data_IF_076871013882
#
_entry.id   IF_076871013882
#
_cell.length_a   1.000
_cell.length_b   1.000
_cell.length_c   1.000
_cell.angle_alpha   90.00
_cell.angle_beta   90.00
_cell.angle_gamma   90.00
#
_symmetry.space_group_name_H-M   'P 1'
#
loop_
_entity.id
_entity.type
_entity.pdbx_description
1 polymer ?
#
# COMPACT_ATOMS: atom_id res chain seq x y z
N UNK A 1 42.12 -52.52 -103.73
CA UNK A 1 41.93 -51.61 -104.37
C UNK A 1 43.71 -51.77 -105.25
N UNK A 2 44.33 -51.34 -106.44
CA UNK A 2 45.53 -51.32 -106.46
C UNK A 2 45.88 -49.94 -106.55
N UNK A 3 46.62 -49.19 -105.22
CA UNK A 3 47.04 -48.05 -104.95
C UNK A 3 48.53 -47.88 -105.69
N UNK A 4 48.59 -48.25 -106.74
CA UNK A 4 49.92 -48.19 -108.14
C UNK A 4 50.11 -47.46 -108.54
N UNK A 5 48.82 -46.24 -109.38
CA UNK A 5 48.58 -45.19 -109.64
C UNK A 5 48.22 -43.61 -109.11
N UNK A 6 48.50 -43.16 -107.59
CA UNK A 6 48.15 -42.61 -107.11
C UNK A 6 49.60 -41.24 -107.62
N UNK A 7 48.94 -40.15 -108.47
CA UNK A 7 49.04 -38.57 -108.65
C UNK A 7 50.30 -38.44 -107.35
N UNK A 8 51.99 -38.26 -108.08
CA UNK A 8 52.88 -37.89 -106.96
C UNK A 8 52.48 -36.60 -106.00
N UNK A 9 51.62 -35.58 -106.51
CA UNK A 9 51.43 -34.92 -105.60
C UNK A 9 50.67 -34.78 -104.50
N UNK A 10 49.68 -35.76 -104.83
CA UNK A 10 49.03 -36.51 -103.64
C UNK A 10 49.51 -36.90 -102.65
N UNK A 11 50.83 -37.52 -102.99
CA UNK A 11 51.79 -38.01 -101.94
C UNK A 11 52.69 -37.48 -100.99
N UNK A 12 52.74 -36.10 -102.45
CA UNK A 12 53.38 -35.11 -101.11
C UNK A 12 52.21 -34.53 -100.31
N UNK A 13 51.11 -34.19 -100.56
CA UNK A 13 49.66 -33.30 -99.71
C UNK A 13 49.64 -34.57 -98.60
N UNK A 14 49.77 -36.02 -98.53
CA UNK A 14 49.74 -36.90 -97.44
C UNK A 14 50.91 -36.66 -96.45
N UNK A 15 51.91 -36.69 -97.20
CA UNK A 15 53.36 -36.16 -96.06
C UNK A 15 52.96 -35.32 -95.06
N UNK A 16 52.75 -33.70 -96.28
CA UNK A 16 52.28 -32.79 -95.56
C UNK A 16 51.29 -32.37 -94.48
N UNK A 17 50.31 -33.40 -94.60
CA UNK A 17 49.17 -33.74 -93.63
C UNK A 17 49.77 -34.53 -92.43
N UNK A 18 50.53 -35.45 -92.63
CA UNK A 18 51.11 -36.17 -91.47
C UNK A 18 52.12 -35.01 -90.69
N UNK A 19 52.84 -34.28 -91.36
CA UNK A 19 53.89 -33.55 -90.43
C UNK A 19 53.63 -32.27 -89.94
N UNK A 20 52.10 -31.96 -90.54
CA UNK A 20 51.68 -30.83 -89.83
C UNK A 20 50.10 -30.94 -89.21
N UNK A 21 49.96 -32.65 -88.61
CA UNK A 21 48.71 -33.11 -87.98
C UNK A 21 48.60 -32.92 -86.69
N UNK A 22 50.34 -33.03 -85.80
CA UNK A 22 50.42 -32.50 -85.03
C UNK A 22 50.12 -31.03 -84.32
N UNK A 23 50.43 -30.09 -85.32
CA UNK A 23 50.34 -28.46 -84.94
C UNK A 23 48.93 -28.18 -85.06
N UNK A 24 48.08 -28.97 -85.95
CA UNK A 24 46.94 -28.71 -85.89
C UNK A 24 46.27 -29.03 -84.93
N UNK A 25 46.34 -30.57 -84.23
CA UNK A 25 46.06 -31.09 -83.03
C UNK A 25 46.39 -30.11 -82.14
N UNK A 26 47.46 -29.47 -81.49
CA UNK A 26 47.79 -28.73 -80.48
C UNK A 26 47.08 -27.67 -80.79
N UNK A 27 46.98 -26.93 -82.31
CA UNK A 27 46.40 -25.61 -82.11
C UNK A 27 44.69 -25.92 -81.86
N UNK A 28 43.80 -26.63 -82.31
CA UNK A 28 42.60 -27.14 -81.90
C UNK A 28 42.34 -27.82 -80.41
N UNK A 29 43.46 -28.64 -79.70
CA UNK A 29 43.71 -28.29 -78.26
C UNK A 29 43.53 -27.19 -77.77
N UNK A 30 44.25 -25.56 -78.00
CA UNK A 30 44.03 -24.56 -77.18
C UNK A 30 42.70 -23.76 -77.55
N UNK A 31 42.35 -23.88 -78.85
CA UNK A 31 41.01 -23.26 -78.97
C UNK A 31 40.03 -24.29 -78.43
N UNK A 32 40.15 -25.34 -78.03
CA UNK A 32 38.67 -25.75 -77.66
C UNK A 32 39.07 -25.65 -76.15
N UNK A 33 40.36 -25.84 -75.29
CA UNK A 33 40.52 -25.14 -73.95
C UNK A 33 40.01 -24.48 -73.53
N UNK A 34 40.28 -23.12 -74.17
CA UNK A 34 39.96 -21.65 -74.12
C UNK A 34 38.65 -21.67 -73.76
N UNK A 35 37.83 -21.86 -75.45
CA UNK A 35 36.64 -22.20 -75.36
C UNK A 35 35.61 -22.53 -74.29
N UNK A 36 35.75 -23.97 -73.87
CA UNK A 36 35.10 -24.88 -72.25
C UNK A 36 35.98 -23.47 -71.21
N UNK A 37 37.07 -23.15 -71.14
CA UNK A 37 36.83 -22.06 -69.82
C UNK A 37 36.43 -20.73 -70.18
N UNK A 38 35.86 -20.38 -71.25
CA UNK A 38 35.35 -19.20 -71.48
C UNK A 38 33.70 -19.73 -70.99
N UNK A 39 32.95 -20.22 -71.39
CA UNK A 39 31.47 -21.31 -71.31
C UNK A 39 31.65 -20.85 -69.89
N UNK A 40 32.51 -21.87 -68.63
CA UNK A 40 32.27 -22.25 -67.41
C UNK A 40 32.57 -21.07 -66.59
N UNK A 41 33.66 -19.74 -66.80
CA UNK A 41 33.40 -18.20 -66.68
C UNK A 41 32.07 -17.68 -66.90
N UNK A 42 31.51 -17.68 -68.02
CA UNK A 42 30.14 -16.88 -68.28
C UNK A 42 29.61 -17.70 -67.79
N UNK A 43 29.06 -19.00 -67.24
CA UNK A 43 27.99 -19.29 -66.90
C UNK A 43 27.91 -19.37 -65.05
N UNK A 44 29.60 -19.54 -64.55
CA UNK A 44 29.60 -18.96 -63.26
C UNK A 44 29.32 -17.38 -63.10
N UNK A 45 29.67 -16.27 -63.50
CA UNK A 45 29.38 -15.36 -63.59
C UNK A 45 27.78 -15.00 -63.31
N UNK A 46 26.80 -15.56 -64.13
CA UNK A 46 25.63 -15.51 -64.10
C UNK A 46 25.06 -16.08 -63.20
N UNK A 47 25.59 -16.72 -63.06
CA UNK A 47 25.08 -18.02 -61.81
C UNK A 47 25.64 -17.14 -60.51
N UNK A 48 27.13 -16.43 -60.07
CA UNK A 48 26.83 -15.67 -59.03
C UNK A 48 25.89 -14.32 -59.01
N UNK A 49 25.80 -13.94 -60.03
CA UNK A 49 24.52 -12.50 -59.86
C UNK A 49 23.16 -12.98 -59.59
N UNK A 50 23.21 -14.27 -60.30
CA UNK A 50 21.51 -14.76 -60.04
C UNK A 50 21.46 -15.11 -58.23
N UNK A 51 22.23 -15.68 -58.06
CA UNK A 51 22.95 -15.98 -56.16
C UNK A 51 22.87 -14.65 -55.39
N UNK A 52 23.22 -13.73 -55.70
CA UNK A 52 23.71 -12.41 -55.43
C UNK A 52 22.29 -11.46 -55.06
N UNK A 53 21.51 -11.63 -56.30
CA UNK A 53 20.45 -11.01 -56.74
C UNK A 53 19.25 -11.42 -55.44
N UNK A 54 19.18 -13.09 -55.44
CA UNK A 54 17.94 -13.91 -53.97
C UNK A 54 18.52 -13.37 -53.01
N UNK A 55 19.82 -13.82 -52.74
CA UNK A 55 20.41 -12.87 -51.52
C UNK A 55 19.75 -11.80 -50.96
N UNK A 56 19.95 -10.93 -51.93
CA UNK A 56 19.48 -9.56 -51.47
C UNK A 56 18.27 -8.98 -51.08
N UNK A 57 17.86 -9.69 -52.46
CA UNK A 57 16.28 -9.65 -51.79
C UNK A 57 15.85 -11.05 -51.09
N UNK A 58 16.28 -11.30 -50.75
CA UNK A 58 15.33 -12.39 -48.82
C UNK A 58 16.00 -11.48 -48.23
N UNK A 59 17.23 -10.93 -48.01
CA UNK A 59 17.71 -9.77 -47.40
C UNK A 59 16.49 -8.55 -46.79
N UNK A 60 16.33 -8.12 -47.86
CA UNK A 60 15.32 -6.90 -47.97
C UNK A 60 14.07 -7.18 -47.62
N UNK A 61 13.06 -8.34 -48.04
CA UNK A 61 12.12 -8.58 -47.71
C UNK A 61 12.42 -8.92 -45.98
N UNK A 62 13.51 -9.85 -45.34
CA UNK A 62 13.64 -9.88 -43.74
C UNK A 62 13.59 -8.67 -42.66
N UNK A 63 14.20 -7.65 -43.23
CA UNK A 63 14.29 -6.20 -43.21
C UNK A 63 13.01 -5.35 -43.17
N UNK A 64 12.16 -5.43 -44.06
CA UNK A 64 10.94 -5.53 -44.54
C UNK A 64 9.56 -5.97 -43.67
N UNK A 65 10.20 -7.03 -43.44
CA UNK A 65 9.68 -7.72 -41.83
C UNK A 65 9.59 -7.66 -40.87
N UNK A 66 11.00 -7.43 -39.91
CA UNK A 66 11.18 -6.98 -38.89
C UNK A 66 10.82 -5.81 -38.92
N UNK A 67 10.91 -4.58 -39.84
CA UNK A 67 10.22 -3.16 -39.80
C UNK A 67 8.43 -3.02 -39.02
N UNK A 68 8.33 -3.96 -39.88
CA UNK A 68 6.93 -4.09 -39.71
C UNK A 68 6.16 -4.72 -38.19
N UNK A 69 7.13 -5.73 -38.00
CA UNK A 69 7.38 -6.34 -36.61
C UNK A 69 7.25 -5.22 -35.70
N UNK A 70 8.28 -4.32 -35.79
CA UNK A 70 8.72 -3.66 -34.40
C UNK A 70 7.67 -2.09 -34.66
N UNK A 71 6.96 -2.57 -35.79
CA UNK A 71 6.45 -0.91 -35.50
C UNK A 71 4.77 -1.77 -34.75
N UNK A 72 4.77 -2.77 -35.02
CA UNK A 72 3.31 -3.52 -34.80
C UNK A 72 3.61 -3.34 -33.06
N UNK A 73 4.67 -3.41 -32.72
CA UNK A 73 4.90 -3.48 -31.30
C UNK A 73 4.96 -2.96 -30.54
N UNK A 74 6.08 -1.41 -31.25
CA UNK A 74 5.67 -0.31 -30.11
C UNK A 74 4.30 0.11 -30.31
N UNK A 75 3.06 -0.05 -31.52
CA UNK A 75 2.20 0.37 -31.55
C UNK A 75 1.18 0.20 -30.33
N UNK A 76 1.61 -1.27 -30.20
CA UNK A 76 0.90 -2.20 -29.27
C UNK A 76 1.26 -1.66 -27.91
N UNK A 77 2.63 -1.29 -27.17
CA UNK A 77 2.98 -0.81 -26.22
C UNK A 77 2.62 0.26 -25.87
N UNK A 78 2.12 1.66 -26.93
CA UNK A 78 1.87 2.95 -26.70
C UNK A 78 0.45 2.46 -26.34
N UNK A 79 -0.43 1.90 -26.81
CA UNK A 79 -1.84 1.13 -26.74
C UNK A 79 -1.94 0.76 -25.37
N UNK A 80 -0.87 -0.48 -24.65
CA UNK A 80 -1.08 -1.11 -23.29
C UNK A 80 -1.00 0.08 -22.21
N UNK A 81 0.27 1.07 -22.60
CA UNK A 81 0.10 1.96 -21.37
C UNK A 81 -0.66 3.04 -21.87
N UNK A 82 -0.94 3.76 -22.19
CA UNK A 82 -2.33 4.27 -22.41
C UNK A 82 -3.45 3.63 -22.08
N UNK A 83 -4.20 2.40 -22.03
CA UNK A 83 -5.25 1.48 -21.53
C UNK A 83 -4.86 1.63 -19.85
N UNK A 84 -3.79 1.31 -20.10
CA UNK A 84 -3.20 1.06 -18.24
C UNK A 84 -3.34 2.33 -17.33
N UNK A 85 -2.73 2.79 -18.05
CA UNK A 85 -3.11 4.67 -17.66
C UNK A 85 -4.54 5.37 -17.09
N UNK A 86 -5.37 4.90 -18.12
CA UNK A 86 -6.38 5.06 -18.15
C UNK A 86 -7.13 4.29 -16.90
N UNK A 87 -7.09 3.04 -16.77
CA UNK A 87 -7.73 1.92 -16.01
C UNK A 87 -7.21 2.53 -14.51
N UNK A 88 -5.99 3.04 -14.66
CA UNK A 88 -5.78 3.52 -12.86
C UNK A 88 -5.92 4.64 -12.80
N UNK A 89 -6.46 5.44 -13.78
CA UNK A 89 -6.95 6.36 -13.28
C UNK A 89 -8.82 6.41 -12.72
N UNK A 90 -9.32 5.44 -13.37
CA UNK A 90 -10.84 4.91 -13.42
C UNK A 90 -10.62 4.26 -11.77
N UNK A 91 -9.93 3.14 -11.78
CA UNK A 91 -10.25 2.18 -10.57
C UNK A 91 -9.44 3.65 -9.62
N UNK A 92 -8.68 4.39 -9.28
CA UNK A 92 -8.39 5.42 -8.69
C UNK A 92 -10.09 6.01 -8.12
N UNK A 93 -10.39 7.07 -8.96
CA UNK A 93 -11.61 7.21 -8.91
C UNK A 93 -12.80 6.58 -8.18
N UNK A 94 -12.79 5.04 -8.82
CA UNK A 94 -13.60 4.02 -8.45
C UNK A 94 -13.32 3.77 -6.37
N UNK A 95 -12.01 3.58 -6.72
CA UNK A 95 -11.84 3.58 -5.03
C UNK A 95 -12.11 4.39 -4.02
N UNK A 96 -12.07 5.87 -4.38
CA UNK A 96 -12.28 6.61 -3.93
C UNK A 96 -13.73 6.90 -3.42
N UNK A 97 -14.57 6.80 -4.36
CA UNK A 97 -15.95 6.93 -4.37
C UNK A 97 -16.60 5.89 -3.62
N UNK A 98 -16.28 4.47 -3.27
CA UNK A 98 -16.56 3.22 -3.01
C UNK A 98 -16.26 3.64 -1.22
N UNK A 99 -14.81 3.96 -1.23
CA UNK A 99 -14.96 4.20 0.15
C UNK A 99 -15.66 5.08 1.13
N UNK A 100 -15.54 6.26 0.42
CA UNK A 100 -16.70 7.42 0.93
C UNK A 100 -18.25 7.07 0.98
N UNK A 101 -18.42 6.21 0.23
CA UNK A 101 -20.18 5.63 -0.06
C UNK A 101 -20.14 4.53 1.14
N UNK A 102 -19.31 3.32 0.97
CA UNK A 102 -19.62 2.11 2.14
C UNK A 102 -18.66 1.96 3.69
N UNK A 103 -17.78 2.86 3.48
CA UNK A 103 -16.17 2.73 4.25
C UNK A 103 -16.50 3.63 5.86
N UNK A 104 -16.25 4.76 5.03
CA UNK A 104 -16.32 5.49 5.83
C UNK A 104 -17.11 6.72 5.86
N UNK A 105 -18.30 6.31 5.92
CA UNK A 105 -19.35 7.02 6.30
C UNK A 105 -19.46 8.03 7.58
N UNK A 106 -18.66 9.38 7.18
CA UNK A 106 -18.51 10.04 8.38
C UNK A 106 -19.73 10.37 9.17
N UNK A 107 -20.96 10.49 8.63
CA UNK A 107 -22.29 10.68 9.36
C UNK A 107 -22.56 9.81 10.49
N UNK A 108 -22.88 8.70 9.81
CA UNK A 108 -22.87 7.25 10.46
C UNK A 108 -21.83 7.22 11.96
N UNK A 109 -20.63 7.23 11.69
CA UNK A 109 -19.24 7.73 12.89
C UNK A 109 -20.06 8.44 13.59
N UNK A 110 -20.10 9.65 13.51
CA UNK A 110 -20.47 10.91 14.31
C UNK A 110 -21.60 10.72 14.75
N UNK A 111 -22.71 10.01 14.01
CA UNK A 111 -23.91 9.80 15.06
C UNK A 111 -23.30 8.69 16.35
N UNK A 112 -22.61 7.62 16.12
CA UNK A 112 -22.16 6.47 16.88
C UNK A 112 -21.46 7.05 17.85
N UNK A 113 -20.54 8.27 17.73
CA UNK A 113 -19.78 8.69 18.84
C UNK A 113 -20.51 9.99 19.67
N UNK A 114 -21.81 10.60 19.29
CA UNK A 114 -22.54 11.28 20.18
C UNK A 114 -23.57 10.13 20.99
N UNK A 115 -23.60 8.90 20.20
CA UNK A 115 -25.02 8.42 21.26
C UNK A 115 -23.69 7.62 22.21
N UNK A 116 -22.57 7.05 21.91
CA UNK A 116 -21.67 6.56 23.12
C UNK A 116 -21.35 7.95 24.34
N UNK A 117 -20.98 8.86 23.52
CA UNK A 117 -20.73 10.37 24.54
C UNK A 117 -21.87 10.47 25.59
N UNK A 118 -23.11 10.29 25.42
CA UNK A 118 -24.88 10.40 25.70
C UNK A 118 -24.65 8.98 26.60
N UNK A 119 -24.49 8.22 26.43
CA UNK A 119 -24.54 7.03 27.26
C UNK A 119 -23.30 7.13 28.26
N UNK A 120 -22.12 7.04 28.19
CA UNK A 120 -21.15 7.76 29.33
C UNK A 120 -21.33 8.54 30.06
N UNK A 121 -21.78 9.88 29.61
CA UNK A 121 -22.59 10.67 30.43
C UNK A 121 -23.80 10.94 31.71
N UNK A 122 -24.57 9.71 30.70
CA UNK A 122 -25.47 9.00 31.40
C UNK A 122 -25.32 8.24 32.63
N UNK A 123 -24.39 7.14 32.20
CA UNK A 123 -23.70 6.27 33.57
C UNK A 123 -22.89 7.31 34.37
N UNK A 124 -22.22 8.11 34.42
CA UNK A 124 -21.44 9.34 34.99
C UNK A 124 -22.72 9.74 36.23
N UNK A 125 -23.49 10.34 35.61
CA UNK A 125 -24.77 10.96 36.25
C UNK A 125 -24.98 10.14 37.40
N UNK A 126 -25.33 9.08 36.93
CA UNK A 126 -26.37 7.83 37.64
C UNK A 126 -25.63 7.55 38.79
N UNK A 127 -24.02 7.21 38.46
CA UNK A 127 -22.98 6.84 39.74
C UNK A 127 -22.95 8.20 40.59
N UNK A 128 -22.69 9.50 40.38
CA UNK A 128 -23.09 10.80 40.57
C UNK A 128 -24.14 10.67 41.92
N UNK A 129 -25.26 10.02 41.58
CA UNK A 129 -26.64 10.47 42.14
C UNK A 129 -26.58 9.56 43.27
N UNK A 130 -25.95 7.91 42.90
CA UNK A 130 -25.44 7.14 43.69
C UNK A 130 -24.68 7.32 44.46
N UNK A 131 -23.73 7.68 44.54
CA UNK A 131 -22.92 8.37 45.37
C UNK A 131 -23.59 9.35 45.95
N UNK A 132 -23.93 10.76 45.97
CA UNK A 132 -25.17 11.26 46.81
C UNK A 132 -26.23 10.72 47.82
N UNK A 133 -26.23 9.81 47.34
CA UNK A 133 -27.51 9.10 48.02
C UNK A 133 -26.94 8.02 49.55
N UNK A 134 -25.59 7.59 49.29
CA UNK A 134 -24.77 6.74 49.91
C UNK A 134 -24.49 7.67 50.74
N UNK A 135 -23.78 8.83 50.41
CA UNK A 135 -23.31 10.04 51.23
C UNK A 135 -24.59 10.36 52.36
N UNK A 136 -25.51 10.92 52.10
CA UNK A 136 -26.29 11.59 52.24
C UNK A 136 -26.60 10.01 53.66
N UNK A 137 -27.57 8.98 53.02
CA UNK A 137 -27.57 7.73 53.94
C UNK A 137 -26.75 7.44 55.25
N UNK A 138 -25.61 7.65 54.59
CA UNK A 138 -24.62 7.87 56.03
C UNK A 138 -24.25 8.81 56.82
N UNK A 139 -24.99 10.16 56.54
CA UNK A 139 -24.64 11.27 57.42
C UNK A 139 -25.52 11.08 58.32
N UNK A 140 -27.27 10.35 57.83
CA UNK A 140 -27.93 10.33 58.65
C UNK A 140 -27.55 9.40 59.72
N UNK A 141 -27.14 8.11 59.29
CA UNK A 141 -26.73 7.14 59.97
C UNK A 141 -25.31 7.44 60.98
N UNK A 142 -24.70 8.83 61.31
CA UNK A 142 -23.68 9.14 61.58
C UNK A 142 -24.36 9.94 62.69
N UNK A 143 -25.44 10.66 61.93
CA UNK A 143 -25.96 11.54 63.25
C UNK A 143 -26.91 11.14 64.17
N UNK A 144 -27.68 10.11 63.49
CA UNK A 144 -28.34 8.97 64.82
C UNK A 144 -27.51 8.46 65.38
N UNK A 145 -26.60 7.63 65.31
CA UNK A 145 -25.28 7.10 66.04
C UNK A 145 -25.14 8.40 67.28
N UNK A 146 -24.56 9.68 66.80
CA UNK A 146 -24.29 10.55 67.79
C UNK A 146 -25.36 11.04 68.48
N UNK A 147 -26.48 11.48 68.06
CA UNK A 147 -27.42 11.61 68.64
C UNK A 147 -28.11 10.23 70.55
N UNK A 148 -28.01 9.14 69.73
CA UNK A 148 -27.82 8.09 70.78
C UNK A 148 -26.69 7.91 71.90
N UNK A 149 -25.36 8.58 71.15
CA UNK A 149 -24.60 8.88 71.98
C UNK A 149 -24.28 9.48 73.14
N UNK A 150 -25.01 11.18 72.57
CA UNK A 150 -25.15 12.42 73.31
C UNK A 150 -26.23 12.19 74.17
N UNK A 151 -27.52 10.97 73.86
CA UNK A 151 -28.71 11.11 74.29
C UNK A 151 -27.52 10.15 75.96
N UNK A 152 -26.96 8.85 75.54
CA UNK A 152 -26.67 7.85 76.34
C UNK A 152 -25.78 8.94 77.81
N UNK A 153 -25.21 9.61 77.13
CA UNK A 153 -23.78 10.47 77.82
C UNK A 153 -24.83 11.13 78.56
N UNK A 154 -25.98 11.93 78.00
CA UNK A 154 -26.92 12.85 79.14
C UNK A 154 -27.68 11.81 80.38
N UNK A 155 -28.35 10.76 80.01
CA UNK A 155 -28.63 9.85 80.55
C UNK A 155 -27.46 9.42 82.21
N UNK A 156 -26.06 9.19 81.20
CA UNK A 156 -25.44 8.41 82.88
C UNK A 156 -25.14 9.94 83.63
N UNK A 157 -25.28 10.72 82.92
CA UNK A 157 -24.25 11.81 83.92
C UNK A 157 -25.69 13.16 84.10
N UNK A 158 -26.73 12.75 83.92
CA UNK A 158 -27.92 13.71 84.72
C UNK A 158 -28.24 13.57 86.06
N UNK A 159 -27.26 13.24 86.83
CA UNK A 159 -26.70 13.45 88.45
C UNK A 159 -25.89 14.53 88.42
N UNK A 160 -25.27 14.82 87.28
CA UNK A 160 -24.43 16.16 87.90
C UNK A 160 -24.80 17.43 87.15
N UNK A 161 -25.20 16.95 86.28
CA UNK A 161 -26.50 18.21 85.62
C UNK A 161 -27.95 18.27 86.10
N UNK A 162 -28.47 19.40 86.30
CA UNK A 162 -29.87 19.26 86.99
C UNK A 162 -30.82 19.06 85.72
N UNK A 163 -31.64 17.92 85.96
CA UNK A 163 -33.04 17.70 85.45
C UNK A 163 -33.98 18.11 85.70
N UNK A 164 -34.88 17.94 84.76
CA UNK A 164 -36.42 19.26 85.24
C UNK A 164 -36.99 18.63 86.34
N UNK A 165 -36.83 16.97 86.80
CA UNK A 165 -37.47 17.05 87.90
C UNK A 165 -36.31 16.52 89.48
N UNK A 166 -34.99 16.78 89.06
CA UNK A 166 -34.04 16.70 90.48
C UNK A 166 -32.82 17.45 89.92
N UNK A 167 -32.38 18.64 90.79
CA UNK A 167 -31.25 19.17 91.42
C UNK A 167 -30.05 18.51 91.37
N UNK A 168 -29.38 18.54 90.06
CA UNK A 168 -28.11 17.85 89.94
C UNK A 168 -26.73 18.70 90.45
N UNK A 169 -25.86 17.40 91.68
CA UNK A 169 -25.13 18.21 92.31
C UNK A 169 -24.07 19.49 92.38
N UNK A 170 -23.92 19.40 91.07
CA UNK A 170 -23.04 21.25 90.14
C UNK A 170 -24.26 22.16 90.58
N UNK A 171 -24.92 21.78 90.52
CA UNK A 171 -25.93 22.71 90.89
C UNK A 171 -26.16 24.15 92.14
N UNK A 172 -25.71 22.51 93.21
CA UNK A 172 -25.49 23.35 94.02
C UNK A 172 -24.29 24.51 94.28
N UNK A 173 -23.15 23.97 93.65
CA UNK A 173 -22.04 24.40 93.60
C UNK A 173 -22.13 25.93 93.20
N UNK A 174 -22.89 25.93 92.20
CA UNK A 174 -23.19 27.22 91.27
C UNK A 174 -23.86 28.15 92.02
N UNK A 175 -25.24 27.53 92.15
CA UNK A 175 -26.15 28.59 93.16
C UNK A 175 -25.30 29.16 94.38
N UNK A 176 -24.41 28.52 95.19
CA UNK A 176 -23.20 28.66 96.23
C UNK A 176 -22.31 29.80 95.20
N UNK A 177 -21.70 29.84 94.12
CA UNK A 177 -21.12 31.06 93.87
C UNK A 177 -21.88 32.19 93.61
N UNK A 178 -22.79 31.92 92.71
CA UNK A 178 -24.40 33.04 92.37
C UNK A 178 -24.41 33.83 93.90
N UNK A 179 -24.75 32.98 94.93
CA UNK A 179 -25.00 33.92 96.06
C UNK A 179 -23.52 34.48 96.58
N UNK A 180 -23.07 34.00 96.51
CA UNK A 180 -21.40 34.48 97.07
C UNK A 180 -21.09 36.01 95.90
N UNK A 181 -21.21 35.67 95.03
CA UNK A 181 -20.70 36.87 94.26
C UNK A 181 -21.92 38.14 94.49
N UNK A 182 -23.65 37.78 94.38
CA UNK A 182 -24.40 38.69 94.88
C UNK A 182 -24.39 39.42 96.03
N UNK A 183 -23.97 38.35 97.33
CA UNK A 183 -23.30 39.10 98.63
C UNK A 183 -22.14 39.94 98.37
N UNK A 184 -21.28 39.67 97.64
CA UNK A 184 -20.05 40.76 97.17
C UNK A 184 -20.34 42.04 96.63
N UNK A 185 -21.59 41.98 95.74
CA UNK A 185 -21.96 43.06 95.08
C UNK A 185 -22.79 43.99 95.81
N UNK A 186 -23.41 43.10 96.75
CA UNK A 186 -24.37 43.88 97.86
C UNK A 186 -23.59 44.83 98.90
N UNK A 187 -22.41 44.00 99.25
CA UNK A 187 -21.36 44.53 100.55
C UNK A 187 -20.71 46.06 99.81
N UNK A 188 -19.96 46.09 98.47
CA UNK A 188 -19.60 47.15 97.50
C UNK A 188 -20.92 48.11 97.62
N UNK A 189 -22.03 47.83 96.96
CA UNK A 189 -22.63 49.25 97.76
C UNK A 189 -23.78 49.83 98.84
N UNK A 190 -23.20 48.85 99.65
CA UNK A 190 -23.68 49.23 101.44
C UNK A 190 -22.34 50.35 101.87
N UNK A 191 -21.38 50.11 100.99
CA UNK A 191 -20.04 50.97 101.10
C UNK A 191 -19.93 52.43 100.45
N UNK A 192 -20.51 52.52 99.89
CA UNK A 192 -20.69 53.86 98.97
C UNK A 192 -21.92 54.83 99.59
#
# INVERSE_FOLDING_TARGET
MDYRNISHDYKALLREKKKNSEKERLAALVIQKCFRGFLVRKTNIIYRHLLNNIRNNIEILRCKYLLKKLKREKLDDQRNMYLSDNATKIQKIFRGFYSRKYIHNYYKWKENIIEIDRYVKDQKNKMLYEIEEKRIKQLMYDNKIKDIKIHNVAKNLHHLISTKAQKGVYNYKIENIIKNQVNIIKIKYVHN
#
